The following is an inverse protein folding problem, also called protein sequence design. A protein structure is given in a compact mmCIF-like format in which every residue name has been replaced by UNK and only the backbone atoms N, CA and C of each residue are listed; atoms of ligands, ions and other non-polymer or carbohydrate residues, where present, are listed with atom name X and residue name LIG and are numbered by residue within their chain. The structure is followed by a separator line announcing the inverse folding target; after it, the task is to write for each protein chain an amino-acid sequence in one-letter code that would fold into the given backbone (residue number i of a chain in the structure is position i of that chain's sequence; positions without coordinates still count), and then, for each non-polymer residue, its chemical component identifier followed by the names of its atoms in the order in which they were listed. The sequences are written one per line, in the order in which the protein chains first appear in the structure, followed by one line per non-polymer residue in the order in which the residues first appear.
data_IF_323951671142
#
_entry.id   IF_323951671142
#
_cell.length_a   1.000
_cell.length_b   1.000
_cell.length_c   1.000
_cell.angle_alpha   90.00
_cell.angle_beta   90.00
_cell.angle_gamma   90.00
#
_symmetry.space_group_name_H-M   'P 1'
#
loop_
_entity.id
_entity.type
_entity.pdbx_description
1 polymer ?
#
# COMPACT_ATOMS: atom_id res chain seq x y z
N UNK A 1 -85.06 -30.85 5.78
CA UNK A 1 -84.33 -32.54 5.53
C UNK A 1 -84.22 -32.82 4.60
N UNK A 2 -82.78 -33.27 4.28
CA UNK A 2 -81.87 -33.40 3.17
C UNK A 2 -83.01 -34.30 1.64
N UNK A 3 -82.43 -34.19 0.79
CA UNK A 3 -82.18 -34.94 -0.50
C UNK A 3 -81.56 -33.88 -1.51
N UNK A 4 -79.68 -34.41 -1.77
CA UNK A 4 -79.09 -34.19 -2.68
C UNK A 4 -79.24 -34.78 -4.32
N UNK A 5 -79.32 -33.39 -5.03
CA UNK A 5 -79.51 -34.15 -7.04
C UNK A 5 -78.07 -33.49 -7.25
N UNK A 6 -78.05 -34.33 -8.45
CA UNK A 6 -76.64 -35.08 -8.46
C UNK A 6 -76.41 -33.69 -9.86
N UNK A 7 -74.62 -33.49 -9.56
CA UNK A 7 -74.09 -32.60 -10.25
C UNK A 7 -72.77 -33.23 -11.44
N UNK A 8 -73.56 -32.67 -12.90
CA UNK A 8 -72.86 -33.33 -14.19
C UNK A 8 -71.78 -33.31 -14.57
N UNK A 9 -70.95 -34.31 -14.65
CA UNK A 9 -69.59 -34.19 -14.71
C UNK A 9 -68.88 -33.26 -16.17
N UNK A 10 -68.23 -32.53 -15.91
CA UNK A 10 -67.26 -32.26 -17.42
C UNK A 10 -66.20 -32.92 -17.26
N UNK A 11 -65.19 -33.07 -18.20
CA UNK A 11 -64.42 -33.75 -18.43
C UNK A 11 -62.75 -32.91 -18.37
N UNK A 12 -62.19 -33.42 -17.42
CA UNK A 12 -60.84 -33.36 -17.23
C UNK A 12 -59.69 -33.41 -18.41
N UNK A 13 -59.43 -32.34 -19.32
CA UNK A 13 -58.75 -32.56 -20.31
C UNK A 13 -57.18 -32.19 -19.42
N UNK A 14 -56.82 -33.67 -19.96
CA UNK A 14 -55.47 -33.36 -19.47
C UNK A 14 -54.33 -32.85 -19.79
N UNK A 15 -54.08 -31.86 -19.35
CA UNK A 15 -52.48 -31.13 -19.68
C UNK A 15 -51.22 -32.00 -19.87
N UNK A 16 -50.26 -32.31 -21.20
CA UNK A 16 -49.33 -32.84 -20.99
C UNK A 16 -48.35 -32.36 -20.17
N UNK A 17 -47.94 -33.37 -19.37
CA UNK A 17 -46.29 -32.87 -18.47
C UNK A 17 -45.38 -32.28 -19.28
N UNK A 18 -45.63 -31.28 -20.28
CA UNK A 18 -43.86 -30.93 -20.12
C UNK A 18 -43.29 -31.27 -19.56
N UNK A 19 -41.28 -32.30 -20.00
CA UNK A 19 -40.89 -32.86 -19.60
C UNK A 19 -39.89 -31.37 -19.13
N UNK A 20 -39.82 -31.86 -17.48
CA UNK A 20 -38.57 -31.03 -17.23
C UNK A 20 -37.57 -30.72 -17.94
N UNK A 21 -37.20 -29.56 -18.67
CA UNK A 21 -35.88 -29.09 -18.68
C UNK A 21 -34.38 -28.76 -18.31
N UNK A 22 -34.01 -30.16 -17.89
CA UNK A 22 -32.47 -29.77 -16.67
C UNK A 22 -32.02 -28.64 -17.64
N UNK A 23 -31.38 -27.92 -17.39
CA UNK A 23 -30.34 -27.15 -18.21
C UNK A 23 -29.45 -28.66 -18.32
N UNK A 24 -28.36 -28.58 -19.56
CA UNK A 24 -27.44 -29.26 -19.65
C UNK A 24 -26.37 -29.21 -18.03
N UNK A 25 -26.00 -30.18 -18.09
CA UNK A 25 -24.70 -30.28 -17.12
C UNK A 25 -23.58 -29.85 -17.50
N UNK A 26 -23.12 -28.60 -17.13
CA UNK A 26 -21.63 -27.53 -17.38
C UNK A 26 -20.98 -29.14 -17.36
N UNK A 27 -19.97 -29.28 -18.44
CA UNK A 27 -18.74 -29.93 -18.08
C UNK A 27 -18.06 -29.29 -17.21
N UNK A 28 -17.60 -30.52 -16.30
CA UNK A 28 -16.58 -30.04 -15.29
C UNK A 28 -15.83 -28.71 -15.74
N UNK A 29 -15.28 -27.45 -15.16
CA UNK A 29 -14.20 -26.61 -15.51
C UNK A 29 -12.83 -27.63 -15.91
N UNK A 30 -12.32 -27.50 -17.29
CA UNK A 30 -11.27 -28.20 -17.59
C UNK A 30 -10.51 -28.17 -15.98
N UNK A 31 -9.75 -29.78 -15.71
CA UNK A 31 -8.49 -29.16 -14.82
C UNK A 31 -7.82 -27.98 -15.44
N UNK A 32 -7.75 -26.83 -13.98
CA UNK A 32 -6.36 -25.77 -14.71
C UNK A 32 -5.42 -26.09 -14.65
N UNK A 33 -4.62 -26.33 -15.83
CA UNK A 33 -3.31 -26.69 -16.19
C UNK A 33 -2.62 -25.32 -15.30
N UNK A 34 -1.69 -25.20 -14.33
CA UNK A 34 -0.66 -24.82 -14.28
C UNK A 34 0.03 -24.27 -14.81
N UNK A 35 -0.26 -23.16 -15.38
CA UNK A 35 1.06 -22.69 -16.51
C UNK A 35 2.27 -22.19 -15.66
N UNK A 36 3.35 -22.99 -16.12
CA UNK A 36 4.68 -22.08 -15.16
C UNK A 36 4.57 -20.82 -15.42
N UNK A 37 4.88 -20.74 -13.98
CA UNK A 37 5.19 -19.36 -13.42
C UNK A 37 6.69 -18.38 -14.08
N UNK A 38 6.03 -17.58 -15.26
CA UNK A 38 6.77 -16.51 -15.93
C UNK A 38 8.18 -15.68 -15.21
N UNK A 39 9.08 -16.06 -15.58
CA UNK A 39 10.10 -14.99 -15.67
C UNK A 39 10.25 -13.81 -15.50
N UNK A 40 10.36 -12.98 -14.57
CA UNK A 40 10.50 -11.15 -13.84
C UNK A 40 11.30 -10.69 -15.21
N UNK A 41 11.15 -10.19 -16.15
CA UNK A 41 11.78 -9.10 -17.11
C UNK A 41 11.50 -7.82 -16.97
N UNK A 42 12.34 -6.75 -16.15
CA UNK A 42 11.92 -5.39 -16.17
C UNK A 42 12.05 -4.91 -17.79
N UNK A 43 11.55 -3.80 -18.12
CA UNK A 43 11.50 -3.30 -19.20
C UNK A 43 12.13 -1.60 -19.67
N UNK A 44 12.21 -1.48 -18.07
CA UNK A 44 13.70 -0.23 -17.73
C UNK A 44 13.94 -0.22 -16.31
N UNK A 45 14.65 -0.17 -15.96
CA UNK A 45 15.88 -0.01 -14.74
C UNK A 45 16.74 1.23 -14.95
N UNK A 46 16.75 2.32 -14.03
CA UNK A 46 18.12 3.18 -13.63
C UNK A 46 17.95 2.96 -11.91
N UNK A 47 19.17 3.77 -11.36
CA UNK A 47 19.36 4.21 -10.75
C UNK A 47 19.62 6.21 -10.32
N UNK A 48 19.35 6.47 -8.97
CA UNK A 48 18.79 7.90 -8.94
C UNK A 48 20.31 8.43 -8.90
N UNK A 49 21.18 9.13 -9.51
CA UNK A 49 22.34 9.21 -9.10
C UNK A 49 22.40 10.96 -8.27
N UNK A 50 23.64 11.15 -7.64
CA UNK A 50 23.84 12.22 -6.73
C UNK A 50 24.84 11.95 -5.71
N UNK A 51 25.21 12.41 -4.75
CA UNK A 51 26.29 12.49 -3.67
C UNK A 51 25.32 12.69 -2.28
N UNK A 52 25.95 11.84 -1.23
CA UNK A 52 24.92 11.44 -0.15
C UNK A 52 24.06 10.69 -0.08
N UNK A 53 23.62 10.12 1.44
CA UNK A 53 22.48 9.35 1.69
C UNK A 53 20.93 10.19 0.86
N UNK A 54 20.67 8.85 0.41
CA UNK A 54 19.30 9.20 -1.16
C UNK A 54 18.48 8.02 -0.48
N UNK A 55 16.91 8.03 -0.88
CA UNK A 55 16.24 7.30 -0.83
C UNK A 55 14.80 7.80 -1.21
N UNK A 56 14.52 6.86 -2.02
CA UNK A 56 13.28 6.85 -2.89
C UNK A 56 11.89 6.02 -1.86
N UNK A 57 10.93 7.00 -1.26
CA UNK A 57 10.60 6.28 -0.43
C UNK A 57 9.09 5.31 -0.52
N UNK A 58 8.47 6.14 -1.94
CA UNK A 58 7.30 5.67 -2.92
C UNK A 58 7.46 5.95 -4.30
N UNK A 59 6.49 5.51 -4.81
CA UNK A 59 5.78 5.76 -6.38
C UNK A 59 4.43 6.12 -6.21
N UNK A 60 4.08 6.55 -7.27
CA UNK A 60 2.78 6.72 -8.13
C UNK A 60 2.78 7.03 -9.29
N UNK A 61 1.59 6.79 -10.12
CA UNK A 61 1.79 6.69 -11.20
C UNK A 61 0.39 8.18 -11.90
N UNK A 62 0.96 8.93 -12.64
CA UNK A 62 -0.34 10.01 -13.02
C UNK A 62 -1.11 9.32 -14.18
N UNK A 63 -2.24 9.69 -14.23
CA UNK A 63 -3.64 9.06 -15.39
C UNK A 63 -2.90 9.12 -16.33
N UNK A 64 -2.07 9.80 -16.59
CA UNK A 64 -1.27 9.70 -18.25
C UNK A 64 -0.24 8.75 -18.32
N UNK A 65 0.06 8.02 -16.85
CA UNK A 65 0.99 6.30 -17.13
C UNK A 65 2.25 6.75 -16.82
N UNK A 66 2.81 7.86 -16.35
CA UNK A 66 4.47 8.73 -16.28
C UNK A 66 4.33 8.16 -14.76
N UNK A 67 5.15 7.87 -14.00
CA UNK A 67 5.58 7.35 -12.38
C UNK A 67 6.16 8.54 -12.09
N UNK A 68 5.53 8.73 -10.73
CA UNK A 68 6.12 9.87 -9.65
C UNK A 68 6.49 9.06 -8.79
N UNK A 69 8.16 9.42 -8.77
CA UNK A 69 8.74 8.77 -7.03
C UNK A 69 9.04 9.71 -6.24
N UNK A 70 8.84 9.50 -5.11
CA UNK A 70 8.86 10.63 -3.83
C UNK A 70 10.16 10.11 -3.19
N UNK A 71 10.69 11.43 -2.42
CA UNK A 71 11.89 10.65 -1.59
C UNK A 71 12.72 11.79 -0.64
N UNK A 72 13.43 11.52 -0.04
CA UNK A 72 14.64 12.14 0.55
C UNK A 72 16.32 12.09 0.34
N UNK A 73 16.89 13.06 0.45
CA UNK A 73 18.13 13.59 0.11
C UNK A 73 18.97 14.22 0.63
N UNK A 74 20.37 13.87 1.11
CA UNK A 74 21.26 14.89 1.39
C UNK A 74 22.40 15.02 0.70
N UNK A 75 22.62 16.40 0.31
CA UNK A 75 23.78 16.35 -0.70
C UNK A 75 23.50 17.05 -1.68
N UNK A 76 23.44 16.12 -2.42
CA UNK A 76 23.08 16.62 -3.97
C UNK A 76 21.98 15.33 -5.16
N UNK A 77 21.54 15.90 -5.58
CA UNK A 77 20.66 14.43 -6.39
C UNK A 77 21.23 15.23 -8.16
N UNK A 78 21.93 14.36 -8.76
CA UNK A 78 21.96 14.66 -10.51
C UNK A 78 20.96 14.44 -11.42
N UNK A 79 19.67 15.51 -11.20
CA UNK A 79 18.24 15.55 -12.02
C UNK A 79 18.68 16.29 -13.57
N UNK A 80 19.35 16.16 -14.47
CA UNK A 80 19.62 16.35 -15.22
C UNK A 80 21.65 16.77 -15.27
N UNK A 81 21.83 17.74 -16.47
CA UNK A 81 23.33 18.26 -16.76
C UNK A 81 24.10 19.02 -15.25
N UNK A 82 23.14 19.10 -14.59
CA UNK A 82 23.55 20.36 -13.48
C UNK A 82 23.13 19.54 -12.18
N UNK A 83 24.16 19.22 -11.17
CA UNK A 83 23.62 18.37 -9.96
C UNK A 83 22.67 19.79 -9.25
N UNK A 84 21.60 19.25 -8.14
CA UNK A 84 20.84 20.26 -7.63
C UNK A 84 20.94 19.83 -6.14
N UNK A 85 21.34 20.84 -4.98
CA UNK A 85 21.66 20.62 -3.96
C UNK A 85 20.54 20.30 -3.04
N UNK A 86 20.66 19.54 -2.11
CA UNK A 86 19.67 18.88 -1.08
C UNK A 86 19.67 19.82 0.52
N UNK A 87 18.66 20.72 0.10
CA UNK A 87 19.10 21.50 1.41
C UNK A 87 18.77 20.92 2.67
N UNK A 88 19.36 21.81 3.58
CA UNK A 88 18.89 21.03 5.27
C UNK A 88 19.87 19.70 5.42
N UNK A 89 19.34 18.79 6.20
CA UNK A 89 20.14 17.55 6.97
C UNK A 89 19.45 16.81 5.60
N UNK A 90 18.01 16.78 5.71
CA UNK A 90 17.52 15.65 4.49
C UNK A 90 16.04 16.74 4.02
N UNK A 91 16.39 16.60 2.93
CA UNK A 91 15.50 17.66 1.48
C UNK A 91 14.46 16.58 1.34
N UNK A 92 13.07 17.04 0.98
CA UNK A 92 12.19 16.35 0.50
C UNK A 92 12.87 16.36 -1.06
N UNK A 93 12.67 15.08 -2.23
CA UNK A 93 12.14 15.55 -3.53
C UNK A 93 11.12 14.73 -4.38
N UNK A 94 11.10 15.08 -5.43
CA UNK A 94 10.05 14.66 -6.57
C UNK A 94 10.30 14.65 -7.87
N UNK A 95 10.43 13.41 -8.67
CA UNK A 95 10.69 12.76 -9.52
C UNK A 95 9.55 12.69 -10.68
N UNK A 96 9.09 12.81 -11.54
CA UNK A 96 8.32 12.83 -12.68
C UNK A 96 8.96 11.96 -13.79
N UNK A 97 9.22 10.68 -14.18
CA UNK A 97 9.63 9.90 -15.17
C UNK A 97 8.74 9.57 -16.50
N UNK A 98 9.15 10.29 -17.30
CA UNK A 98 8.91 9.44 -19.00
C UNK A 98 8.45 8.30 -18.68
N UNK A 99 7.83 7.62 -19.64
CA UNK A 99 7.91 5.90 -19.90
C UNK A 99 9.29 5.45 -19.93
N UNK A 100 9.80 5.80 -21.00
CA UNK A 100 11.16 5.49 -21.18
C UNK A 100 12.21 5.92 -19.89
N UNK A 101 11.91 6.12 -19.06
CA UNK A 101 12.75 6.44 -18.02
C UNK A 101 13.36 8.12 -17.59
N UNK A 102 13.31 8.88 -18.60
CA UNK A 102 14.18 10.23 -18.65
C UNK A 102 13.32 11.10 -17.50
N UNK A 103 14.08 11.99 -16.96
CA UNK A 103 13.60 12.71 -16.04
C UNK A 103 12.85 13.14 -16.84
N UNK A 104 11.26 14.14 -16.28
CA UNK A 104 10.20 14.93 -16.98
C UNK A 104 10.33 16.09 -16.15
N UNK A 105 10.17 16.17 -15.08
CA UNK A 105 9.64 17.13 -14.23
C UNK A 105 10.58 16.64 -13.07
N UNK A 106 11.26 17.65 -11.61
CA UNK A 106 11.56 17.49 -10.66
C UNK A 106 11.49 18.59 -9.94
N UNK A 107 11.52 17.91 -8.43
CA UNK A 107 11.59 19.15 -6.87
C UNK A 107 12.33 18.58 -6.11
N UNK A 108 13.34 19.87 -6.08
CA UNK A 108 13.57 19.08 -4.44
C UNK A 108 13.73 20.33 -4.13
N UNK A 109 12.96 20.35 -2.45
CA UNK A 109 12.05 20.97 -1.17
C UNK A 109 12.79 20.97 -0.13
N UNK A 110 12.89 22.48 0.77
CA UNK A 110 13.07 21.78 2.18
C UNK A 110 14.07 22.75 2.66
N UNK A 111 14.61 23.54 3.55
CA UNK A 111 15.10 24.09 4.28
C UNK A 111 16.18 24.09 5.43
N UNK A 112 15.94 24.39 6.77
CA UNK A 112 16.81 23.86 7.99
C UNK A 112 16.06 22.96 8.58
N UNK A 113 16.85 21.70 8.81
CA UNK A 113 16.13 20.59 9.16
C UNK A 113 15.77 19.64 8.60
N UNK A 114 14.59 18.09 8.71
CA UNK A 114 14.94 17.22 8.27
C UNK A 114 13.16 17.20 7.78
N UNK A 115 12.86 16.83 6.31
CA UNK A 115 11.55 16.65 5.67
C UNK A 115 11.74 15.28 5.06
N UNK A 116 10.77 14.48 5.73
CA UNK A 116 10.93 12.78 5.32
C UNK A 116 9.05 12.56 4.33
N UNK A 117 9.25 12.99 2.95
CA UNK A 117 8.24 12.37 2.64
C UNK A 117 7.84 10.97 2.88
N UNK A 118 6.88 10.21 2.73
CA UNK A 118 6.27 9.08 3.30
C UNK A 118 5.74 8.46 2.37
N UNK A 119 4.72 8.65 1.75
CA UNK A 119 3.37 8.07 0.29
C UNK A 119 2.80 9.39 -0.44
N UNK A 120 3.10 8.99 -1.45
CA UNK A 120 2.33 9.58 -2.70
C UNK A 120 1.18 9.20 -3.54
N UNK A 121 0.07 9.91 -3.68
CA UNK A 121 -1.04 9.52 -4.51
C UNK A 121 -1.28 10.76 -5.73
N UNK A 122 -1.73 10.05 -6.70
CA UNK A 122 -2.02 10.84 -7.47
C UNK A 122 -3.56 11.27 -8.08
N UNK A 123 -3.72 12.45 -8.38
CA UNK A 123 -5.65 12.63 -8.57
C UNK A 123 -5.69 12.81 -10.35
N UNK A 124 -7.05 12.22 -10.09
CA UNK A 124 -7.76 12.64 -11.87
C UNK A 124 -6.94 13.60 -13.03
N UNK A 125 -7.31 14.96 -11.90
CA UNK A 125 -6.43 16.35 -12.48
C UNK A 125 -5.10 16.05 -12.64
N UNK A 126 -4.31 14.99 -12.49
CA UNK A 126 -3.23 14.89 -12.40
C UNK A 126 -1.86 15.64 -11.37
N UNK A 127 -2.66 16.25 -10.36
CA UNK A 127 -1.74 16.79 -9.54
C UNK A 127 -1.57 15.59 -8.18
N UNK A 128 -0.09 15.86 -7.73
CA UNK A 128 0.07 14.83 -6.85
C UNK A 128 0.18 15.30 -5.29
N UNK A 129 0.00 14.25 -4.63
CA UNK A 129 -0.08 14.84 -3.59
C UNK A 129 0.70 13.86 -2.63
N UNK A 130 1.09 14.44 -1.66
CA UNK A 130 2.38 13.96 -0.65
C UNK A 130 1.86 14.25 0.71
N UNK A 131 1.99 13.27 1.71
CA UNK A 131 2.55 13.15 3.04
C UNK A 131 3.42 12.66 3.50
N UNK A 132 4.01 13.25 4.69
CA UNK A 132 4.95 12.53 5.47
C UNK A 132 5.10 13.68 6.93
N UNK A 133 6.41 13.51 7.29
CA UNK A 133 6.89 14.63 8.43
C UNK A 133 8.04 15.61 8.57
N UNK A 134 7.93 17.03 9.18
CA UNK A 134 9.20 17.35 9.02
C UNK A 134 9.27 17.92 10.35
N UNK A 135 10.81 18.16 10.66
CA UNK A 135 10.86 18.81 11.88
C UNK A 135 12.04 19.99 11.07
N UNK A 136 12.19 21.07 11.72
CA UNK A 136 12.29 22.44 11.09
C UNK A 136 11.63 23.44 10.03
N UNK A 137 11.87 23.92 9.01
CA UNK A 137 11.20 24.37 8.36
C UNK A 137 11.26 23.72 6.73
N UNK A 138 10.00 23.46 6.31
CA UNK A 138 9.56 23.16 4.71
C UNK A 138 9.45 24.29 3.94
N UNK A 139 10.43 24.91 3.14
CA UNK A 139 10.06 25.53 2.15
C UNK A 139 9.52 24.78 0.20
N UNK A 140 8.33 24.73 0.43
CA UNK A 140 7.79 24.59 -0.91
C UNK A 140 7.71 26.29 -1.71
N UNK A 141 8.71 27.01 -1.94
CA UNK A 141 8.55 27.68 -2.88
C UNK A 141 7.55 29.05 -2.49
N UNK A 142 5.89 28.45 -2.78
CA UNK A 142 5.35 29.73 -2.38
C UNK A 142 4.71 29.54 -0.87
N UNK A 143 4.74 28.57 -0.34
CA UNK A 143 4.12 28.34 0.93
C UNK A 143 5.95 27.83 2.25
N UNK A 144 5.81 28.38 3.26
CA UNK A 144 6.66 27.80 4.23
C UNK A 144 5.90 27.34 5.45
N UNK A 145 6.10 26.29 5.94
CA UNK A 145 5.74 25.35 6.88
C UNK A 145 7.00 25.48 8.13
N UNK A 146 6.81 25.52 9.29
CA UNK A 146 7.22 25.29 10.15
C UNK A 146 6.98 24.38 11.24
N UNK A 147 7.65 23.24 11.96
CA UNK A 147 7.44 22.64 12.97
C UNK A 147 7.56 23.67 14.14
N UNK A 148 6.79 23.11 15.48
CA UNK A 148 6.86 23.91 16.84
C UNK A 148 7.56 23.03 17.66
N UNK A 149 8.13 21.93 17.94
CA UNK A 149 9.33 21.43 18.21
C UNK A 149 9.62 20.02 18.34
N UNK A 150 8.93 19.16 17.56
CA UNK A 150 8.73 17.84 17.50
C UNK A 150 8.74 17.76 15.76
N UNK A 151 8.40 16.55 15.48
CA UNK A 151 8.37 16.54 14.11
C UNK A 151 6.74 16.16 13.82
N UNK A 152 6.23 17.59 12.69
CA UNK A 152 5.00 17.88 12.39
C UNK A 152 4.62 16.88 11.17
N UNK A 153 3.65 16.61 11.09
CA UNK A 153 3.28 15.96 9.72
C UNK A 153 2.22 16.74 8.71
N UNK A 154 2.45 16.86 7.63
CA UNK A 154 2.95 17.63 6.42
C UNK A 154 1.77 16.81 5.15
N UNK A 155 0.96 17.55 4.78
CA UNK A 155 0.35 17.11 3.00
C UNK A 155 0.81 18.46 2.38
N UNK A 156 0.89 17.83 1.31
CA UNK A 156 0.70 18.80 -0.23
C UNK A 156 0.46 18.63 -1.24
N UNK A 157 -0.39 19.22 -1.70
CA UNK A 157 -1.13 19.05 -3.25
C UNK A 157 -0.09 20.06 -3.93
N UNK A 158 0.25 19.20 -5.21
CA UNK A 158 1.48 19.94 -6.18
C UNK A 158 0.09 19.94 -7.60
N UNK A 159 0.01 20.73 -8.11
CA UNK A 159 -0.93 21.13 -9.58
C UNK A 159 0.60 21.11 -10.28
N UNK A 160 1.42 21.07 -9.77
CA UNK A 160 2.88 21.54 -11.15
C UNK A 160 4.09 21.39 -10.55
N UNK A 161 4.99 20.68 -10.71
CA UNK A 161 6.19 20.95 -10.00
C UNK A 161 7.92 20.94 -10.79
N UNK A 162 7.67 21.93 -12.18
CA UNK A 162 9.14 21.88 -12.71
C UNK A 162 9.93 22.83 -12.27
N UNK A 163 11.27 22.65 -12.87
CA UNK A 163 12.53 24.32 -12.21
C UNK A 163 11.89 25.39 -13.11
N UNK A 164 11.83 26.30 -11.91
CA UNK A 164 11.64 27.83 -12.65
C UNK A 164 10.08 27.96 -13.07
N UNK A 165 8.80 26.64 -12.54
CA UNK A 165 7.83 27.17 -12.21
C UNK A 165 7.78 27.74 -11.14
N UNK A 166 6.20 28.49 -10.74
CA UNK A 166 6.06 28.66 -9.14
C UNK A 166 4.89 27.52 -9.36
N UNK A 167 5.37 26.45 -8.16
CA UNK A 167 5.03 25.07 -7.48
C UNK A 167 3.43 25.68 -7.38
N UNK A 168 2.04 25.41 -8.07
CA UNK A 168 1.22 25.69 -7.76
C UNK A 168 0.20 24.64 -6.75
N UNK A 169 -0.06 25.23 -5.49
CA UNK A 169 -1.43 23.99 -4.71
C UNK A 169 -1.32 24.41 -3.54
N UNK A 170 -1.08 23.54 -2.77
CA UNK A 170 -1.75 23.55 -0.99
C UNK A 170 -0.74 22.92 -0.68
N UNK A 171 -0.18 23.43 0.55
CA UNK A 171 0.63 22.88 1.37
C UNK A 171 -0.12 22.90 3.02
N UNK A 172 0.47 22.13 3.87
CA UNK A 172 -0.53 22.30 5.37
C UNK A 172 0.38 21.48 6.46
N UNK A 173 0.45 22.11 7.36
CA UNK A 173 1.25 21.33 8.49
C UNK A 173 -0.06 21.34 9.48
N UNK A 174 0.34 19.90 10.54
CA UNK A 174 -0.57 19.48 11.17
C UNK A 174 0.17 18.85 12.16
N UNK A 175 0.69 19.82 13.36
CA UNK A 175 1.06 18.99 14.81
C UNK A 175 1.06 20.25 15.65
N UNK A 176 1.61 19.61 16.99
CA UNK A 176 1.04 20.63 18.48
C UNK A 176 2.89 20.39 18.70
N UNK A 177 3.45 20.55 20.11
CA UNK A 177 4.57 20.21 21.09
C UNK A 177 5.24 18.72 20.65
N UNK A 178 3.68 18.20 20.37
CA UNK A 178 4.18 16.00 20.37
C UNK A 178 4.58 15.93 19.17
N UNK A 179 4.92 14.83 18.57
CA UNK A 179 4.99 14.17 17.40
C UNK A 179 3.97 13.52 16.33
N UNK A 180 3.51 14.25 15.19
CA UNK A 180 2.72 13.85 14.45
C UNK A 180 3.58 13.83 13.33
N UNK A 181 2.95 11.85 12.98
CA UNK A 181 3.66 11.63 11.34
C UNK A 181 2.56 11.35 10.72
N UNK A 182 2.55 11.51 9.48
CA UNK A 182 1.79 10.70 8.05
C UNK A 182 2.35 9.96 7.16
N UNK A 183 1.89 8.75 7.77
CA UNK A 183 2.35 7.32 7.02
C UNK A 183 1.64 6.96 5.45
N UNK A 184 0.37 7.59 5.19
CA UNK A 184 -0.10 7.10 4.16
C UNK A 184 -1.18 8.21 3.43
N UNK A 185 -1.28 8.29 2.29
CA UNK A 185 -2.43 8.75 1.72
C UNK A 185 -3.10 8.09 0.75
N UNK A 186 -4.21 8.41 0.59
CA UNK A 186 -5.23 7.93 -0.30
C UNK A 186 -5.94 8.78 -1.09
N UNK A 187 -6.32 9.44 -2.43
CA UNK A 187 -7.13 9.77 -3.23
C UNK A 187 -8.41 9.05 -3.54
N UNK A 188 -9.59 9.44 -3.06
CA UNK A 188 -11.16 8.52 -3.82
C UNK A 188 -11.33 9.30 -4.80
N UNK A 189 -11.64 8.89 -5.50
CA UNK A 189 -12.40 9.52 -6.74
C UNK A 189 -13.42 10.10 -6.85
N UNK A 190 -13.66 11.55 -6.77
CA UNK A 190 -14.89 12.59 -6.52
C UNK A 190 -14.52 12.89 -4.80
N UNK A 191 -14.58 11.69 -3.98
CA UNK A 191 -14.59 12.01 -2.82
C UNK A 191 -13.17 12.70 -1.77
N UNK A 192 -12.12 13.21 -2.92
CA UNK A 192 -10.72 13.69 -2.24
C UNK A 192 -9.75 13.06 -2.04
N UNK A 193 -9.67 13.64 -0.40
CA UNK A 193 -8.00 13.41 0.01
C UNK A 193 -8.15 12.60 1.68
N UNK A 194 -7.38 11.10 1.59
CA UNK A 194 -7.55 10.65 3.28
C UNK A 194 -6.28 10.41 3.55
N UNK A 195 -5.88 10.66 4.49
CA UNK A 195 -4.53 10.76 5.36
C UNK A 195 -4.79 9.96 6.61
N UNK A 196 -3.80 9.24 7.33
CA UNK A 196 -3.84 8.17 7.47
C UNK A 196 -1.82 8.50 8.75
N UNK A 197 -1.91 8.38 9.85
CA UNK A 197 -0.86 8.58 10.71
C UNK A 197 -0.83 8.35 12.19
N UNK A 198 0.49 8.47 12.46
CA UNK A 198 0.41 8.09 14.59
C UNK A 198 0.69 9.72 14.87
N UNK A 199 -0.07 9.72 15.93
CA UNK A 199 0.17 11.05 17.00
C UNK A 199 0.48 11.05 18.16
N UNK A 200 1.37 11.73 19.13
CA UNK A 200 1.56 12.07 20.85
C UNK A 200 0.88 13.45 20.23
N UNK A 201 0.03 13.64 21.90
CA UNK A 201 -0.35 15.30 22.06
C UNK A 201 -1.98 15.38 21.70
N UNK A 202 -1.94 16.52 20.78
CA UNK A 202 -3.32 17.38 20.06
C UNK A 202 -2.85 17.62 18.70
N UNK A 203 -3.80 17.31 18.17
CA UNK A 203 -3.32 17.54 16.27
C UNK A 203 -5.09 17.85 15.95
N UNK A 204 -4.83 19.06 14.98
CA UNK A 204 -6.10 19.19 14.43
C UNK A 204 -6.01 19.86 12.95
N UNK A 205 -7.41 19.49 12.23
CA UNK A 205 -7.67 18.79 10.94
C UNK A 205 -8.15 19.87 10.19
N UNK A 206 -9.01 20.73 10.77
CA UNK A 206 -9.33 21.68 10.87
C UNK A 206 -11.42 21.67 11.25
N UNK A 207 -11.28 20.30 11.88
CA UNK A 207 -12.31 20.45 12.76
C UNK A 207 -12.04 20.42 14.30
N UNK A 208 -12.61 19.92 14.59
CA UNK A 208 -12.34 19.30 16.25
C UNK A 208 -10.98 18.82 16.62
N UNK A 209 -10.47 18.74 17.45
CA UNK A 209 -9.31 18.72 17.62
C UNK A 209 -9.06 17.32 18.19
N UNK A 210 -8.44 16.27 17.87
CA UNK A 210 -8.13 14.50 18.67
C UNK A 210 -6.94 14.86 19.65
N UNK A 211 -6.85 14.22 20.41
CA UNK A 211 -6.51 13.82 21.57
C UNK A 211 -6.06 12.68 21.69
N UNK A 212 -4.06 12.34 21.80
CA UNK A 212 -4.24 10.94 21.94
C UNK A 212 -4.08 10.71 23.77
N UNK A 213 -4.70 9.36 24.00
CA UNK A 213 -5.09 8.90 24.90
C UNK A 213 -3.69 8.01 25.55
N UNK A 214 -2.62 7.50 24.65
CA UNK A 214 -1.59 6.82 24.95
C UNK A 214 -0.97 7.74 24.62
N UNK A 215 0.71 6.57 24.24
CA UNK A 215 1.92 7.50 23.45
C UNK A 215 1.98 7.86 22.38
N UNK A 216 1.21 6.97 21.66
CA UNK A 216 1.16 7.24 20.31
C UNK A 216 -0.46 6.49 19.83
N UNK A 217 -1.31 7.55 19.26
CA UNK A 217 -2.18 6.74 18.59
C UNK A 217 -2.92 7.22 16.88
N UNK A 218 -3.42 6.71 16.30
CA UNK A 218 -4.05 6.96 15.12
C UNK A 218 -4.96 7.99 14.55
N UNK A 219 -4.37 8.65 14.05
CA UNK A 219 -5.01 9.55 13.34
C UNK A 219 -5.93 8.82 11.97
N UNK A 220 -6.99 9.88 11.67
CA UNK A 220 -7.47 9.61 9.84
C UNK A 220 -8.27 10.73 9.90
N UNK A 221 -7.86 11.61 8.67
CA UNK A 221 -8.50 12.39 8.05
C UNK A 221 -8.84 12.40 7.06
N UNK A 222 -10.26 13.70 6.52
CA UNK A 222 -10.35 13.41 5.07
C UNK A 222 -10.82 14.70 4.43
N UNK A 223 -10.73 15.29 3.52
CA UNK A 223 -10.97 16.37 2.76
C UNK A 223 -11.57 16.07 1.32
N UNK A 224 -11.94 17.48 1.66
CA UNK A 224 -12.53 17.25 0.27
C UNK A 224 -11.44 17.59 -0.72
N UNK A 225 -11.91 17.29 -2.00
CA UNK A 225 -10.98 17.54 -3.48
C UNK A 225 -10.35 18.94 -3.59
N UNK A 226 -11.48 20.13 -3.11
CA UNK A 226 -10.76 21.26 -3.11
C UNK A 226 -10.31 21.45 -1.35
N UNK A 227 -9.45 20.88 -0.98
CA UNK A 227 -8.97 20.80 -0.09
C UNK A 227 -10.00 21.28 1.64
N UNK A 228 -11.02 21.33 1.46
CA UNK A 228 -11.37 21.61 2.92
C UNK A 228 -11.96 20.78 3.45
N UNK A 229 -11.52 20.83 5.31
CA UNK A 229 -11.85 19.54 5.75
C UNK A 229 -13.11 18.80 5.71
N UNK A 230 -13.65 17.40 6.20
CA UNK A 230 -14.34 16.74 6.11
C UNK A 230 -14.77 16.28 7.35
N UNK A 231 -13.82 15.41 7.89
CA UNK A 231 -13.72 14.41 9.20
C UNK A 231 -12.18 14.02 9.87
N UNK A 232 -12.49 14.18 10.72
CA UNK A 232 -11.18 13.59 11.42
C UNK A 232 -11.58 12.44 12.60
N UNK A 233 -10.80 11.38 12.55
CA UNK A 233 -11.33 10.34 13.49
C UNK A 233 -10.03 9.26 14.52
N UNK A 234 -9.92 9.73 15.85
CA UNK A 234 -8.52 8.90 16.35
C UNK A 234 -9.33 7.78 16.69
N UNK A 235 -7.96 6.25 16.17
CA UNK A 235 -8.20 4.99 17.25
C UNK A 235 -7.01 5.09 17.46
N UNK A 236 -7.56 4.37 19.11
CA UNK A 236 -6.39 4.93 19.60
C UNK A 236 -7.10 4.01 21.59
N UNK A 237 -5.85 3.93 22.21
CA UNK A 237 -6.14 3.01 23.32
C UNK A 237 -5.25 3.68 24.25
N UNK A 238 -4.54 2.92 25.46
CA UNK A 238 -3.71 3.45 26.70
C UNK A 238 -2.42 3.60 26.18
N UNK A 239 -1.82 2.54 24.84
CA UNK A 239 -0.81 1.81 24.94
C UNK A 239 -0.39 2.98 23.26
N UNK A 240 0.46 2.49 22.89
CA UNK A 240 0.83 2.55 21.21
C UNK A 240 -0.29 1.91 20.13
N UNK A 241 -0.88 3.00 19.27
CA UNK A 241 -1.16 2.67 17.97
C UNK A 241 -0.50 3.08 16.89
N UNK A 242 -0.47 3.08 15.70
CA UNK A 242 0.42 3.24 14.82
C UNK A 242 -0.53 2.74 13.31
N UNK A 243 -0.86 3.98 12.74
CA UNK A 243 -1.51 3.62 10.92
C UNK A 243 -0.61 3.33 9.93
N UNK A 244 -0.09 2.50 9.22
CA UNK A 244 1.30 1.85 8.64
C UNK A 244 0.33 2.41 6.71
N UNK A 245 -0.50 1.88 6.42
CA UNK A 245 -1.51 2.48 5.43
C UNK A 245 -2.66 2.42 5.07
N UNK A 246 -3.33 3.52 4.13
CA UNK A 246 -4.51 3.32 4.18
C UNK A 246 -5.33 3.25 2.44
N UNK A 247 -6.33 2.83 2.74
CA UNK A 247 -7.00 2.44 1.19
C UNK A 247 -7.86 3.51 1.26
N UNK A 248 -8.91 4.26 0.33
CA UNK A 248 -10.00 4.50 0.31
C UNK A 248 -11.00 3.71 -0.35
N UNK A 249 -12.40 3.01 0.07
CA UNK A 249 -13.65 2.50 -0.23
C UNK A 249 -14.19 3.00 -1.17
N UNK A 250 -14.63 1.96 -2.35
CA UNK A 250 -16.05 2.36 -3.23
C UNK A 250 -16.74 3.35 -2.51
N UNK A 251 -17.31 3.25 -1.36
CA UNK A 251 -18.35 3.88 -0.54
C UNK A 251 -17.88 5.25 -0.05
N UNK A 252 -16.53 5.54 -0.21
CA UNK A 252 -16.52 7.11 0.06
C UNK A 252 -15.82 6.82 1.63
N UNK A 253 -16.02 5.86 2.09
CA UNK A 253 -15.16 5.44 3.75
C UNK A 253 -13.75 4.93 3.10
N UNK A 254 -12.96 4.56 4.24
CA UNK A 254 -12.28 3.85 4.17
C UNK A 254 -11.55 2.66 4.97
N UNK A 255 -9.96 1.66 4.37
CA UNK A 255 -10.01 1.18 5.70
C UNK A 255 -7.92 1.74 5.47
N UNK A 256 -7.93 1.27 7.40
CA UNK A 256 -6.67 1.55 7.57
C UNK A 256 -5.68 0.39 8.16
N UNK A 257 -4.56 0.04 7.72
CA UNK A 257 -4.09 -0.87 8.35
C UNK A 257 -2.74 -0.42 9.25
N UNK A 258 -2.25 -1.13 10.10
CA UNK A 258 -1.06 -0.69 11.36
C UNK A 258 -0.57 -1.59 12.22
N UNK A 259 0.01 -1.42 13.12
CA UNK A 259 0.21 -2.13 14.65
C UNK A 259 -0.35 -1.56 15.87
N UNK A 260 -0.56 -2.32 16.53
CA UNK A 260 -0.92 -1.90 17.93
C UNK A 260 -0.98 -2.69 18.71
N UNK A 261 -0.82 -1.58 20.36
CA UNK A 261 -0.70 -2.52 21.11
C UNK A 261 -1.68 -1.90 22.38
N UNK A 262 -2.01 -3.14 23.54
CA UNK A 262 -3.33 -3.00 24.11
C UNK A 262 -4.65 -3.28 23.31
N UNK A 263 -5.68 -2.11 23.30
CA UNK A 263 -6.81 -2.01 22.97
C UNK A 263 -7.11 -1.19 21.72
N UNK A 264 -7.95 -1.18 21.06
CA UNK A 264 -8.33 -0.55 20.27
C UNK A 264 -9.88 -0.61 19.75
N UNK A 265 -10.26 0.24 18.66
CA UNK A 265 -11.51 0.24 17.87
C UNK A 265 -12.62 0.19 19.76
N UNK A 266 -12.42 1.84 19.87
CA UNK A 266 -13.25 2.11 21.34
C UNK A 266 -12.70 0.72 22.38
N UNK A 267 -11.72 0.38 22.56
CA UNK A 267 -11.91 -0.61 23.10
C UNK A 267 -12.24 -2.16 23.74
N UNK A 268 -12.64 -2.42 22.00
CA UNK A 268 -13.35 -3.98 21.61
C UNK A 268 -12.70 -4.72 21.33
N UNK A 269 -11.53 -4.19 21.04
CA UNK A 269 -10.33 -5.87 20.39
C UNK A 269 -9.33 -4.95 21.41
N UNK A 270 -8.46 -5.97 21.46
CA UNK A 270 -7.27 -6.43 22.08
C UNK A 270 -6.33 -7.05 21.27
N UNK A 271 -4.99 -6.45 20.85
CA UNK A 271 -3.63 -7.24 21.08
C UNK A 271 -3.41 -8.97 21.60
N UNK A 272 -3.28 -9.87 20.65
CA UNK A 272 -3.04 -11.27 22.17
C UNK A 272 -1.78 -11.42 22.58
N UNK A 273 -0.87 -10.59 22.32
CA UNK A 273 0.85 -10.21 22.78
C UNK A 273 1.21 -9.02 22.71
N UNK A 274 2.16 -8.85 22.11
CA UNK A 274 2.59 -7.19 21.60
C UNK A 274 2.12 -6.59 20.80
N UNK A 275 2.51 -6.13 19.83
CA UNK A 275 2.27 -5.21 18.83
C UNK A 275 1.80 -6.34 17.45
N UNK A 276 -0.08 -6.35 17.57
CA UNK A 276 -0.16 -7.48 16.94
C UNK A 276 -0.80 -5.91 15.35
N UNK A 277 -1.56 -6.87 14.45
CA UNK A 277 -1.81 -6.05 13.19
C UNK A 277 -3.29 -5.24 13.43
N UNK A 278 -3.50 -4.44 13.41
CA UNK A 278 -5.48 -4.18 13.06
C UNK A 278 -5.61 -3.79 11.91
N UNK A 279 -6.58 -3.93 11.46
CA UNK A 279 -7.59 -4.09 9.80
C UNK A 279 -8.66 -2.64 10.61
N UNK A 280 -9.18 -1.52 10.39
CA UNK A 280 -9.78 -1.27 10.55
C UNK A 280 -10.59 0.17 9.54
N UNK A 281 -11.92 -0.72 9.45
CA UNK A 281 -12.68 0.16 8.33
C UNK A 281 -13.37 1.76 9.03
N UNK A 282 -13.07 2.40 8.09
CA UNK A 282 -14.12 4.06 8.70
C UNK A 282 -15.27 4.30 7.82
N UNK A 283 -16.01 4.56 7.61
CA UNK A 283 -17.59 5.10 7.01
C UNK A 283 -17.17 6.71 6.36
N UNK A 284 -17.77 6.90 5.19
CA UNK A 284 -17.60 8.03 4.78
C UNK A 284 -17.93 9.25 5.22
N UNK A 285 -18.80 9.23 6.82
CA UNK A 285 -18.95 10.07 7.77
C UNK A 285 -17.64 10.41 8.67
N UNK A 286 -16.66 8.94 8.74
CA UNK A 286 -15.60 9.51 9.56
C UNK A 286 -16.00 8.39 11.32
N UNK A 287 -17.43 7.94 10.36
CA UNK A 287 -17.37 7.16 11.98
C UNK A 287 -17.21 5.98 11.90
N UNK A 288 -17.37 4.44 12.89
CA UNK A 288 -16.84 3.59 12.67
C UNK A 288 -16.95 2.15 12.31
N UNK A 289 -16.18 1.35 11.70
CA UNK A 289 -16.99 0.30 10.72
C UNK A 289 -16.66 -0.80 11.92
N UNK A 290 -15.74 -1.89 11.02
CA UNK A 290 -15.34 -3.20 11.49
C UNK A 290 -13.61 -3.00 11.90
N UNK A 291 -13.67 -3.22 13.22
CA UNK A 291 -12.25 -3.20 13.62
C UNK A 291 -11.62 -5.19 13.67
N UNK A 292 -10.61 -5.30 12.64
CA UNK A 292 -10.12 -6.76 12.83
C UNK A 292 -8.86 -6.84 13.55
N UNK A 293 -8.33 -7.35 15.04
CA UNK A 293 -7.01 -7.57 14.95
C UNK A 293 -6.39 -8.86 14.53
N UNK A 294 -5.21 -9.43 13.86
CA UNK A 294 -4.63 -10.30 12.95
C UNK A 294 -3.00 -10.36 14.10
N UNK A 295 -2.85 -11.23 14.84
CA UNK A 295 -1.53 -11.59 15.45
C UNK A 295 -1.40 -12.96 16.40
N UNK A 296 -0.93 -13.04 17.08
CA UNK A 296 -0.75 -14.00 18.48
C UNK A 296 0.07 -13.61 19.50
N UNK A 297 0.10 -14.41 20.38
CA UNK A 297 0.20 -13.72 21.93
C UNK A 297 1.75 -13.92 22.51
N UNK A 298 2.44 -14.06 21.76
CA UNK A 298 3.95 -14.09 21.59
C UNK A 298 4.74 -13.25 20.77
N UNK A 299 4.40 -13.28 19.55
CA UNK A 299 5.21 -12.42 18.81
C UNK A 299 4.57 -11.30 18.61
N UNK A 300 5.57 -10.24 17.48
CA UNK A 300 5.17 -8.95 16.80
C UNK A 300 4.82 -8.87 15.53
N UNK A 301 3.47 -8.78 15.18
CA UNK A 301 3.69 -8.46 13.89
C UNK A 301 3.72 -6.90 13.19
N UNK A 302 3.53 -7.28 12.33
CA UNK A 302 3.81 -5.81 11.12
C UNK A 302 3.14 -5.88 9.91
N UNK A 303 2.34 -4.80 9.93
CA UNK A 303 1.73 -4.30 8.49
C UNK A 303 2.88 -3.54 7.56
N UNK A 304 2.42 -3.47 6.28
CA UNK A 304 3.12 -3.21 5.08
C UNK A 304 2.71 -2.56 4.25
N UNK A 305 0.96 -3.06 3.79
CA UNK A 305 0.35 -2.34 3.12
C UNK A 305 -1.55 -2.67 2.85
N UNK A 306 -1.97 -2.20 2.47
CA UNK A 306 -3.81 -2.65 2.22
C UNK A 306 -3.88 -1.89 0.65
N UNK A 307 -4.76 -2.89 0.40
CA UNK A 307 -5.70 -2.69 -1.09
C UNK A 307 -7.02 -2.82 -1.31
N UNK A 308 -7.92 -2.00 -1.48
CA UNK A 308 -9.53 -2.21 -1.28
C UNK A 308 -9.91 -2.48 -2.96
N UNK A 309 -10.76 -3.68 -3.47
CA UNK A 309 -11.41 -3.58 -4.26
C UNK A 309 -12.86 -2.51 -4.83
N UNK A 310 -12.94 -2.60 -6.41
CA UNK A 310 -14.21 -2.21 -6.14
C UNK A 310 -15.12 -2.62 -5.59
N UNK A 311 -15.38 -4.00 -4.95
CA UNK A 311 -16.67 -4.68 -4.33
C UNK A 311 -15.99 -4.04 -2.90
N UNK A 312 -15.62 -3.70 -2.39
CA UNK A 312 -14.96 -3.74 -0.76
C UNK A 312 -13.86 -4.87 -0.47
N UNK A 313 -13.58 -6.03 -0.72
CA UNK A 313 -12.91 -6.85 -0.51
C UNK A 313 -11.24 -6.17 -0.26
N UNK A 314 -10.78 -6.60 1.19
CA UNK A 314 -9.66 -5.54 1.60
C UNK A 314 -8.57 -6.88 1.35
N UNK A 315 -7.24 -6.30 1.21
CA UNK A 315 -6.41 -7.53 0.81
C UNK A 315 -5.32 -6.82 1.68
N UNK A 316 -4.46 -7.33 2.71
CA UNK A 316 -3.45 -7.18 3.81
C UNK A 316 -2.66 -7.44 3.95
N UNK A 317 -0.96 -6.62 3.49
CA UNK A 317 0.38 -7.67 3.34
C UNK A 317 1.05 -7.01 4.72
N UNK A 318 1.91 -8.09 5.54
CA UNK A 318 2.47 -7.84 6.00
C UNK A 318 3.66 -8.59 6.75
N UNK A 319 4.15 -9.21 7.64
CA UNK A 319 4.87 -10.20 8.13
C UNK A 319 4.86 -10.43 9.67
N UNK A 320 5.14 -11.25 10.31
CA UNK A 320 4.86 -12.17 10.95
C UNK A 320 6.05 -13.60 11.80
N UNK A 321 6.06 -13.11 13.14
CA UNK A 321 6.91 -14.60 13.24
C UNK A 321 5.70 -15.41 13.91
N UNK A 322 5.57 -16.67 14.13
CA UNK A 322 5.13 -17.80 14.91
C UNK A 322 3.82 -17.72 14.37
N UNK A 323 2.56 -17.36 14.48
CA UNK A 323 1.30 -17.11 13.84
C UNK A 323 0.37 -16.01 13.72
N UNK A 324 -0.21 -15.91 12.60
CA UNK A 324 -0.61 -14.45 12.81
C UNK A 324 -2.54 -15.19 11.70
N UNK A 325 -3.15 -15.12 12.51
CA UNK A 325 -4.62 -14.65 11.53
C UNK A 325 -5.58 -14.32 12.67
N UNK A 326 -6.87 -14.94 12.11
CA UNK A 326 -8.26 -14.62 13.30
C UNK A 326 -9.10 -15.80 13.87
N UNK A 327 -9.24 -16.73 14.71
CA UNK A 327 -10.26 -17.46 15.13
C UNK A 327 -9.44 -18.75 14.24
N UNK A 328 -10.51 -19.63 13.86
CA UNK A 328 -9.99 -20.41 12.81
C UNK A 328 -9.44 -20.68 11.72
N UNK A 329 -8.90 -19.09 11.28
CA UNK A 329 -8.54 -18.64 9.96
C UNK A 329 -6.62 -18.61 10.52
N UNK A 330 -5.77 -19.10 10.59
CA UNK A 330 -4.58 -18.74 11.21
C UNK A 330 -3.76 -19.38 10.11
N UNK A 331 -2.57 -18.62 9.70
CA UNK A 331 -1.26 -19.10 8.99
C UNK A 331 -0.08 -19.14 10.11
N UNK A 332 0.92 -20.06 9.86
CA UNK A 332 1.94 -20.38 10.95
C UNK A 332 3.22 -20.39 10.09
N UNK A 333 4.32 -19.39 10.21
CA UNK A 333 5.58 -19.09 9.84
C UNK A 333 6.42 -20.53 9.81
N UNK A 334 7.04 -20.30 8.75
CA UNK A 334 7.95 -21.95 8.74
C UNK A 334 9.40 -21.25 9.08
N UNK A 335 9.71 -20.29 8.98
CA UNK A 335 10.86 -19.11 9.34
C UNK A 335 11.04 -18.45 10.26
N UNK A 336 12.09 -17.87 10.98
CA UNK A 336 12.16 -16.76 11.68
C UNK A 336 11.13 -15.67 11.70
N UNK A 337 10.74 -15.43 10.29
CA UNK A 337 10.05 -14.42 9.68
C UNK A 337 9.67 -14.22 8.30
N UNK A 338 8.35 -14.46 8.15
CA UNK A 338 7.15 -15.44 7.29
C UNK A 338 6.71 -13.83 6.98
N UNK A 339 6.46 -13.31 5.15
CA UNK A 339 5.40 -12.32 5.09
C UNK A 339 4.10 -12.78 4.90
N UNK A 340 2.67 -12.13 5.05
CA UNK A 340 1.36 -12.76 4.88
C UNK A 340 0.54 -11.83 4.14
N UNK A 341 -0.14 -12.52 3.17
CA UNK A 341 -1.35 -11.91 2.63
C UNK A 341 -2.91 -11.83 3.12
N UNK A 342 -3.38 -11.50 3.75
CA UNK A 342 -5.04 -11.74 3.86
C UNK A 342 -5.83 -10.74 3.59
N UNK A 343 -7.13 -11.73 2.87
CA UNK A 343 -8.27 -11.11 2.53
C UNK A 343 -9.16 -11.37 3.92
N UNK A 344 -9.81 -9.77 3.97
CA UNK A 344 -11.08 -9.23 4.17
C UNK A 344 -11.93 -9.02 4.00
N UNK A 345 -13.50 -9.69 4.34
CA UNK A 345 -14.71 -9.00 3.04
C UNK A 345 -14.91 -8.03 3.39
N UNK A 346 -16.07 -7.29 2.88
CA UNK A 346 -16.41 -5.63 3.69
C UNK A 346 -16.68 -6.02 5.12
N UNK A 347 -17.72 -7.39 5.42
CA UNK A 347 -18.28 -6.44 7.19
C UNK A 347 -16.77 -7.11 8.19
N UNK A 348 -15.84 -7.19 7.62
CA UNK A 348 -14.46 -7.39 8.44
C UNK A 348 -13.97 -9.20 8.89
N UNK A 349 -14.59 -9.84 8.28
CA UNK A 349 -14.73 -11.40 8.69
C UNK A 349 -13.47 -11.54 7.65
N UNK A 350 -11.69 -12.20 8.34
CA UNK A 350 -11.04 -12.88 7.60
C UNK A 350 -11.18 -14.01 6.83
N UNK A 351 -11.17 -14.11 5.68
CA UNK A 351 -11.46 -14.88 4.50
C UNK A 351 -10.48 -16.00 4.67
N UNK A 352 -9.33 -15.45 4.35
CA UNK A 352 -8.14 -16.12 3.99
C UNK A 352 -6.74 -15.45 4.48
N UNK A 353 -6.49 -16.55 4.82
CA UNK A 353 -4.61 -15.82 4.54
C UNK A 353 -3.54 -16.99 4.09
N UNK A 354 -2.54 -16.49 4.05
CA UNK A 354 -1.18 -17.09 2.95
C UNK A 354 -0.06 -16.66 3.41
N UNK A 355 1.29 -17.40 3.51
CA UNK A 355 2.18 -17.09 4.34
C UNK A 355 2.98 -17.30 3.09
N UNK A 356 4.63 -16.79 2.94
CA UNK A 356 5.58 -16.63 2.18
C UNK A 356 6.97 -16.58 3.17
N UNK A 357 7.86 -17.74 2.68
CA UNK A 357 8.94 -17.53 3.18
C UNK A 357 9.10 -18.88 4.20
N UNK A 358 9.98 -20.17 3.44
CA UNK A 358 10.14 -21.28 4.39
C UNK A 358 11.46 -21.00 5.24
N UNK A 359 12.51 -20.67 4.81
CA UNK A 359 14.06 -20.47 5.60
C UNK A 359 14.24 -18.53 5.15
N UNK A 360 15.09 -18.21 6.84
CA UNK A 360 15.84 -17.02 6.88
C UNK A 360 14.38 -15.93 6.67
N UNK A 361 14.57 -15.18 6.54
CA UNK A 361 13.22 -13.76 6.60
C UNK A 361 12.75 -13.36 5.53
N UNK A 362 11.66 -13.20 5.18
CA UNK A 362 10.63 -12.84 3.98
C UNK A 362 9.47 -11.88 4.94
N UNK A 363 9.55 -10.64 4.46
CA UNK A 363 8.98 -9.24 4.78
C UNK A 363 8.16 -8.73 3.49
N UNK A 364 6.71 -8.67 4.04
CA UNK A 364 5.96 -7.22 2.93
C UNK A 364 6.81 -6.30 3.22
N UNK A 365 6.74 -5.53 1.97
CA UNK A 365 7.29 -4.35 1.43
C UNK A 365 6.35 -3.51 0.90
N UNK A 366 5.43 -3.55 -0.08
CA UNK A 366 5.12 -2.91 -0.99
C UNK A 366 3.76 -3.75 -1.37
N UNK A 367 2.68 -3.00 -1.93
CA UNK A 367 1.92 -3.28 -2.72
C UNK A 367 0.94 -3.12 -3.28
N UNK A 368 0.04 -3.22 -4.69
CA UNK A 368 -0.76 -2.72 -5.38
C UNK A 368 -1.80 -3.39 -6.28
N UNK A 369 -3.09 -2.77 -6.59
CA UNK A 369 -4.21 -3.51 -6.94
C UNK A 369 -3.76 -3.83 -8.37
N UNK A 370 -4.12 -5.26 -9.14
CA UNK A 370 -4.03 -5.32 -10.39
C UNK A 370 -5.24 -5.36 -10.95
N UNK A 371 -4.95 -4.13 -12.48
CA UNK A 371 -6.43 -4.09 -13.02
C UNK A 371 -7.03 -5.65 -13.77
N UNK A 372 -8.50 -5.24 -13.29
CA UNK A 372 -9.24 -6.56 -13.58
C UNK A 372 -9.16 -7.78 -12.56
N UNK A 373 -8.57 -7.04 -11.31
CA UNK A 373 -9.04 -7.65 -9.65
C UNK A 373 -7.59 -8.63 -9.86
N UNK A 374 -7.42 -8.67 -8.45
CA UNK A 374 -6.17 -9.12 -7.96
C UNK A 374 -5.08 -8.10 -6.87
N UNK A 375 -4.19 -8.57 -6.89
CA UNK A 375 -2.51 -7.61 -6.34
C UNK A 375 -1.20 -8.19 -6.43
N UNK A 376 -0.46 -6.78 -6.69
CA UNK A 376 1.23 -7.40 -6.74
C UNK A 376 1.36 -7.40 -5.60
N UNK A 377 2.65 -8.13 -4.82
CA UNK A 377 3.21 -7.34 -3.85
C UNK A 377 5.16 -7.72 -4.61
N UNK A 378 5.63 -7.14 -3.59
CA UNK A 378 6.69 -7.16 -3.46
C UNK A 378 7.43 -7.29 -1.85
N UNK A 379 8.11 -8.16 -1.80
CA UNK A 379 8.68 -9.19 -0.81
C UNK A 379 10.30 -8.61 -0.79
N UNK A 380 11.03 -8.77 0.14
CA UNK A 380 12.55 -8.81 0.53
C UNK A 380 12.81 -9.99 1.39
N UNK A 381 13.37 -10.87 0.81
CA UNK A 381 14.09 -12.54 1.66
C UNK A 381 15.43 -12.62 1.49
N UNK A 382 15.74 -13.15 2.50
CA UNK A 382 16.85 -14.19 2.58
C UNK A 382 16.16 -15.52 2.64
N UNK A 383 17.40 -16.30 2.25
CA UNK A 383 16.79 -17.82 2.46
C UNK A 383 16.07 -18.27 1.12
N UNK A 384 15.00 -19.00 1.71
CA UNK A 384 14.16 -19.46 0.46
C UNK A 384 12.78 -19.48 0.68
N UNK A 385 12.35 -19.14 -0.68
CA UNK A 385 10.84 -18.81 -0.73
C UNK A 385 10.18 -19.64 -1.72
N UNK A 386 9.25 -20.29 -1.76
CA UNK A 386 8.65 -21.48 -2.37
C UNK A 386 7.23 -20.67 -2.92
N UNK A 387 6.64 -21.01 -4.46
CA UNK A 387 6.07 -20.12 -4.64
C UNK A 387 5.21 -21.21 -5.68
N UNK A 388 4.01 -22.05 -5.53
CA UNK A 388 3.68 -22.98 -6.32
C UNK A 388 4.92 -23.76 -6.36
N UNK A 389 5.17 -24.15 -7.68
CA UNK A 389 6.07 -25.48 -7.90
C UNK A 389 7.51 -24.85 -8.15
N UNK A 390 7.76 -23.50 -8.16
CA UNK A 390 8.98 -22.93 -8.22
C UNK A 390 9.71 -22.40 -6.44
N UNK A 391 10.77 -22.33 -6.88
CA UNK A 391 11.64 -22.07 -5.67
C UNK A 391 12.45 -21.04 -5.55
N UNK A 392 12.82 -20.42 -5.15
CA UNK A 392 13.69 -18.61 -4.92
C UNK A 392 14.42 -18.94 -3.98
N UNK A 393 15.54 -18.82 -4.09
CA UNK A 393 16.75 -18.55 -3.07
C UNK A 393 17.23 -17.21 -3.39
N UNK A 394 17.67 -16.72 -2.04
CA UNK A 394 18.67 -15.49 -2.23
C UNK A 394 19.98 -15.63 -2.61
N UNK A 395 20.52 -14.87 -2.73
CA UNK A 395 21.78 -15.11 -3.38
C UNK A 395 23.09 -14.55 -2.31
N UNK A 396 22.46 -13.55 -1.52
CA UNK A 396 23.50 -13.41 -0.52
C UNK A 396 22.71 -11.89 0.64
N UNK A 397 22.42 -11.44 0.45
CA UNK A 397 22.08 -10.45 1.54
C UNK A 397 20.32 -10.43 0.93
N UNK A 398 19.64 -9.56 1.51
CA UNK A 398 18.34 -9.46 0.86
C UNK A 398 17.99 -9.17 -0.82
N UNK A 399 17.31 -10.39 -1.01
CA UNK A 399 16.79 -10.04 -2.69
C UNK A 399 15.42 -9.58 -2.59
N UNK A 400 14.79 -9.35 -3.67
CA UNK A 400 13.59 -8.55 -3.62
C UNK A 400 12.53 -10.07 -4.67
N UNK A 401 11.62 -10.26 -4.09
CA UNK A 401 10.52 -10.91 -4.93
C UNK A 401 9.11 -10.41 -5.20
N UNK A 402 8.89 -10.48 -6.60
CA UNK A 402 7.79 -9.91 -6.76
C UNK A 402 6.56 -10.51 -7.27
N UNK A 403 5.51 -10.77 -6.39
CA UNK A 403 4.47 -11.35 -7.09
C UNK A 403 3.42 -10.63 -7.79
N UNK A 404 2.44 -11.81 -8.38
CA UNK A 404 1.26 -11.60 -8.99
C UNK A 404 0.28 -12.71 -8.41
N UNK A 405 -0.58 -11.77 -7.57
CA UNK A 405 -1.78 -12.66 -7.25
C UNK A 405 -2.95 -12.38 -7.56
N UNK A 406 -4.07 -13.38 -8.21
CA UNK A 406 -5.40 -13.16 -8.68
C UNK A 406 -6.34 -13.20 -6.88
N UNK A 407 -7.66 -13.22 -7.26
CA UNK A 407 -8.16 -12.50 -6.42
C UNK A 407 -8.55 -13.76 -5.37
N UNK A 408 -8.11 -14.65 -5.47
CA UNK A 408 -8.06 -15.82 -4.26
C UNK A 408 -6.76 -15.88 -3.47
N UNK A 409 -6.03 -14.73 -3.85
CA UNK A 409 -4.72 -14.53 -3.08
C UNK A 409 -3.79 -16.47 -3.86
N UNK A 410 -3.85 -16.64 -5.19
CA UNK A 410 -3.17 -17.77 -5.64
C UNK A 410 -2.07 -16.94 -6.77
N UNK A 411 -0.46 -17.00 -6.44
CA UNK A 411 0.35 -16.23 -7.22
C UNK A 411 -0.18 -16.82 -8.43
N UNK A 412 -0.36 -16.17 -9.56
CA UNK A 412 -0.23 -16.89 -10.98
C UNK A 412 1.13 -16.27 -11.79
N UNK A 413 1.87 -15.13 -10.93
CA UNK A 413 3.11 -14.42 -11.62
C UNK A 413 3.97 -14.95 -10.37
N UNK A 414 5.50 -14.83 -10.37
CA UNK A 414 6.09 -14.44 -9.61
C UNK A 414 7.76 -14.73 -9.77
N UNK A 415 8.69 -13.87 -9.72
CA UNK A 415 10.17 -13.66 -9.97
C UNK A 415 10.91 -12.89 -8.87
N UNK A 416 12.08 -12.99 -8.74
CA UNK A 416 13.43 -12.48 -8.18
C UNK A 416 14.30 -11.97 -8.86
N UNK A 417 14.90 -10.91 -8.29
CA UNK A 417 16.12 -10.32 -8.67
C UNK A 417 16.77 -9.96 -7.46
N UNK A 418 18.45 -9.71 -7.77
CA UNK A 418 19.25 -9.50 -6.90
C UNK A 418 20.30 -10.40 -6.80
N UNK A 419 21.72 -10.32 -6.01
CA UNK A 419 23.24 -10.37 -5.86
C UNK A 419 23.52 -10.70 -4.42
N UNK A 420 24.78 -11.38 -4.62
CA UNK A 420 25.01 -11.52 -2.94
C UNK A 420 25.20 -10.00 -2.57
N UNK A 421 24.66 -8.64 -2.47
CA UNK A 421 24.52 -7.60 -1.69
C UNK A 421 22.78 -6.91 -1.39
N UNK A 422 22.69 -5.80 -0.86
CA UNK A 422 21.30 -6.16 -0.65
C UNK A 422 20.47 -5.55 -1.35
N UNK A 423 19.29 -6.05 -2.11
CA UNK A 423 18.50 -5.50 -2.87
C UNK A 423 16.53 -4.95 -1.98
N UNK A 424 16.48 -4.07 -1.62
CA UNK A 424 15.14 -3.94 -1.30
C UNK A 424 13.96 -2.88 -1.99
N UNK A 425 13.05 -3.77 -1.86
CA UNK A 425 11.67 -2.64 -2.36
C UNK A 425 11.21 -1.62 -1.20
N UNK A 426 10.81 -0.29 -1.74
CA UNK A 426 10.25 0.48 -0.60
C UNK A 426 8.87 1.05 -1.40
N UNK A 427 8.47 1.01 -2.36
CA UNK A 427 7.16 1.58 -2.98
C UNK A 427 6.92 0.18 -4.48
N UNK A 428 5.71 0.84 -4.39
CA UNK A 428 5.00 -0.44 -6.02
C UNK A 428 3.72 0.72 -6.23
N UNK A 429 3.70 1.01 -7.52
CA UNK A 429 2.24 1.53 -8.21
C UNK A 429 2.36 0.53 -9.66
N UNK A 430 0.73 0.66 -9.95
CA UNK A 430 0.52 0.22 -11.21
C UNK A 430 -0.38 1.19 -11.83
N UNK A 431 0.11 1.26 -13.46
CA UNK A 431 -0.66 2.06 -14.19
C UNK A 431 -2.12 1.33 -14.31
N UNK A 432 -2.92 2.34 -15.96
CA UNK A 432 -4.20 1.84 -16.47
C UNK A 432 -3.75 0.63 -17.37
N UNK A 433 -2.71 0.40 -18.00
CA UNK A 433 -2.01 -0.66 -18.66
C UNK A 433 -1.87 -2.00 -17.60
N UNK A 434 -1.64 -1.89 -16.97
CA UNK A 434 -0.76 -2.59 -15.66
C UNK A 434 0.19 -2.75 -16.09
N UNK A 435 1.01 -2.03 -16.18
CA UNK A 435 2.85 -1.78 -15.81
C UNK A 435 2.93 -1.49 -14.34
N UNK A 436 4.09 -2.33 -14.27
CA UNK A 436 4.23 -2.48 -12.74
C UNK A 436 5.75 -1.19 -12.51
N UNK A 437 5.61 -0.39 -11.71
CA UNK A 437 6.77 0.50 -10.96
C UNK A 437 7.06 0.40 -9.93
N UNK A 438 8.44 -0.56 -9.80
CA UNK A 438 9.15 -0.59 -8.39
C UNK A 438 9.78 0.22 -8.14
N UNK A 439 10.30 1.03 -6.92
CA UNK A 439 11.11 1.28 -5.86
C UNK A 439 11.92 0.94 -5.13
N UNK A 440 13.16 0.89 -4.65
CA UNK A 440 13.92 0.65 -3.78
C UNK A 440 15.19 0.99 -3.39
N UNK A 441 15.88 -0.06 -2.54
CA UNK A 441 17.17 0.60 -2.68
C UNK A 441 18.31 -0.93 -2.85
N UNK A 442 19.55 -0.75 -3.36
CA UNK A 442 19.91 -1.56 -3.65
C UNK A 442 21.71 -1.61 -3.91
N UNK A 443 22.55 -2.40 -3.40
CA UNK A 443 24.25 -2.34 -3.29
C UNK A 443 24.39 -3.77 -4.40
N UNK A 444 25.43 -3.11 -5.04
CA UNK A 444 25.83 -4.67 -6.00
C UNK A 444 25.61 -4.16 -7.35
N UNK A 445 24.93 -5.47 -7.91
CA UNK A 445 24.42 -5.59 -8.87
C UNK A 445 23.10 -5.61 -9.24
N UNK A 446 22.10 -5.35 -9.67
CA UNK A 446 20.85 -5.55 -10.25
C UNK A 446 20.41 -5.57 -11.66
N UNK A 447 20.11 -6.95 -11.69
CA UNK A 447 20.19 -7.57 -12.93
C UNK A 447 18.45 -7.28 -13.40
N UNK A 448 18.07 -7.42 -14.40
CA UNK A 448 16.44 -6.73 -14.70
C UNK A 448 16.29 -7.11 -15.92
N UNK A 449 16.31 -7.98 -16.82
CA UNK A 449 16.32 -8.86 -17.65
C UNK A 449 17.96 -8.85 -18.88
N UNK A 450 17.58 -7.93 -19.64
CA UNK A 450 19.02 -7.80 -20.86
C UNK A 450 19.61 -6.19 -20.43
N UNK A 451 19.30 -5.99 -19.12
CA UNK A 451 19.93 -4.61 -18.76
C UNK A 451 20.34 -5.02 -17.14
N UNK A 452 21.36 -4.05 -17.04
CA UNK A 452 22.24 -4.05 -15.39
C UNK A 452 22.40 -2.81 -15.02
N UNK A 453 22.10 -2.45 -14.07
CA UNK A 453 22.63 -1.29 -13.01
C UNK A 453 23.87 -1.95 -12.11
N UNK A 454 24.80 -1.23 -11.64
CA UNK A 454 25.94 -1.01 -10.68
C UNK A 454 26.21 -0.38 -9.81
N UNK A 455 26.07 -0.24 -7.89
CA UNK A 455 26.63 0.61 -7.46
C UNK A 455 27.57 -0.28 -6.55
N UNK A 456 28.39 0.35 -5.99
CA UNK A 456 29.40 0.21 -5.09
C UNK A 456 29.04 0.69 -3.17
N UNK A 457 27.87 1.40 -3.02
CA UNK A 457 26.99 1.63 -2.29
C UNK A 457 25.75 1.24 -2.40
N UNK A 458 25.18 1.90 -0.90
CA UNK A 458 23.43 1.83 -1.50
C UNK A 458 22.91 2.49 -1.98
N UNK A 459 22.08 2.18 -3.15
CA UNK A 459 22.06 3.39 -3.96
C UNK A 459 19.62 3.33 -4.27
N UNK A 460 19.14 4.02 -4.47
CA UNK A 460 17.84 4.19 -4.78
C UNK A 460 17.99 3.67 -6.41
N UNK A 461 16.67 3.11 -6.76
CA UNK A 461 16.83 2.63 -8.10
C UNK A 461 15.02 2.80 -8.28
N UNK A 462 14.35 2.43 -9.54
CA UNK A 462 13.35 2.47 -9.97
C UNK A 462 13.63 1.13 -10.55
N UNK A 463 12.49 0.60 -11.24
CA UNK A 463 12.29 0.12 -12.65
C UNK A 463 10.53 -0.37 -12.89
N UNK A 464 10.50 -0.57 -13.74
CA UNK A 464 9.04 -0.57 -14.53
C UNK A 464 9.18 -2.30 -14.95
N UNK A 465 8.14 -2.47 -15.32
CA UNK A 465 8.01 -4.20 -15.26
C UNK A 465 6.54 -4.47 -16.18
N UNK A 466 6.44 -4.38 -17.77
CA UNK A 466 6.04 -4.26 -18.34
C UNK A 466 4.94 -5.53 -18.45
N UNK A 467 5.69 -6.37 -18.85
CA UNK A 467 4.66 -8.02 -18.87
C UNK A 467 5.93 -8.98 -18.35
N UNK A 468 5.49 -10.23 -17.26
CA UNK A 468 6.18 -11.23 -16.88
C UNK A 468 6.28 -11.85 -18.57
N UNK A 469 7.42 -12.37 -19.16
CA UNK A 469 7.84 -13.26 -20.10
C UNK A 469 7.10 -14.92 -19.76
N UNK A 470 5.75 -14.86 -20.12
CA UNK A 470 5.74 -16.60 -20.32
C UNK A 470 6.50 -17.21 -21.66
N UNK A 471 6.92 -18.23 -20.41
CA UNK A 471 7.40 -19.27 -22.14
C UNK A 471 6.51 -19.95 -22.69
N UNK A 472 6.91 -20.09 -24.07
CA UNK A 472 5.95 -20.55 -25.02
C UNK A 472 5.73 -21.93 -24.80
#
# INVERSE_FOLDING_TARGET
MRRASPSALAPLVALPLLPACAPPLQDPPPPFEERPVGELRAAAVAKIEGMGPRTITDVAVLPSGEPVLVGHCSGELHLGDSPTPCPGKEAFFLIELSPAGAIARSLVAGELGTVHPVDVATRTDGSVVVVGEFAGALDLGSTRLESTSGEDAFLTVLDGFAPGETIGGEAMRFGDTGEQIATSVAVAEGHGIMLAGAFSGVVGFGGPALESEGDYDVFIASRTAGGSPRWSTRLGGPLVQQAIAIAARPDGGAVVVGAFEGSIGAGTVWSAGGKDVFVAAIDAAGGPGFTLALGDAVDDEEAAGVVVDALGQTVVLGSFGGSVGHGATLATARSERAAFVAAVDPQGALVKIRSFGETGVTRGRAMAPRPGGGTYLALDFTGRVEVGDRVFESKGAEDVLVLELDASLRAVRAGAFGDMYTQRATGMAVDGEGRVFLVGDFEGTLLAGEDAITASWIEPFWMRIDAWSGGE
#
